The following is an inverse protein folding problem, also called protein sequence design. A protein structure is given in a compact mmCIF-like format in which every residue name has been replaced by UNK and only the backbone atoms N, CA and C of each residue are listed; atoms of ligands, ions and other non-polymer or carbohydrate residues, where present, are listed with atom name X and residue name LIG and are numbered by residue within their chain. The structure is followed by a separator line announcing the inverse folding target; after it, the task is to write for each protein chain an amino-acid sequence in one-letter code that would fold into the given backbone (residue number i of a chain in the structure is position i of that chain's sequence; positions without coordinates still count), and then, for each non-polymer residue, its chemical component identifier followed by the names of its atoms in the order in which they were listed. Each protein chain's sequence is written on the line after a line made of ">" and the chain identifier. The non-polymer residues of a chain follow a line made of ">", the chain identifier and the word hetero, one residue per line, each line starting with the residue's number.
data_IF_380470540960
#
_entry.id   IF_380470540960
#
_cell.length_a   1.000
_cell.length_b   1.000
_cell.length_c   1.000
_cell.angle_alpha   90.00
_cell.angle_beta   90.00
_cell.angle_gamma   90.00
#
_symmetry.space_group_name_H-M   'P 1'
#
loop_
_entity.id
_entity.type
_entity.pdbx_description
1 polymer ?
#
# COMPACT_ATOMS: atom_id res chain seq x y z
N UNK A 1 18.10 -3.72 -22.64
CA UNK A 1 16.63 -3.72 -23.10
C UNK A 1 16.10 -3.43 -22.18
N UNK A 2 15.14 -2.59 -21.76
CA UNK A 2 14.29 -2.18 -20.21
C UNK A 2 14.30 -3.64 -18.99
N UNK A 3 14.40 -3.57 -18.25
CA UNK A 3 14.95 -4.16 -16.83
C UNK A 3 13.47 -4.88 -16.62
N UNK A 4 13.79 -6.22 -16.09
CA UNK A 4 12.82 -7.04 -15.30
C UNK A 4 12.96 -6.75 -13.64
N UNK A 5 13.68 -6.01 -13.38
CA UNK A 5 13.51 -5.53 -11.98
C UNK A 5 12.68 -4.64 -11.04
N UNK A 6 11.67 -4.25 -11.95
CA UNK A 6 10.42 -3.67 -11.03
C UNK A 6 10.02 -4.93 -10.31
N UNK A 7 9.95 -6.22 -11.07
CA UNK A 7 8.82 -6.71 -10.28
C UNK A 7 9.25 -7.45 -9.08
N UNK A 8 10.31 -7.81 -8.78
CA UNK A 8 10.89 -8.26 -7.66
C UNK A 8 11.12 -7.29 -6.87
N UNK A 9 11.15 -6.01 -7.04
CA UNK A 9 10.70 -5.40 -6.24
C UNK A 9 9.47 -4.89 -5.22
N UNK A 10 8.54 -5.14 -6.60
CA UNK A 10 7.07 -5.16 -6.24
C UNK A 10 6.83 -5.93 -5.03
N UNK A 11 7.16 -7.30 -5.65
CA UNK A 11 7.09 -8.82 -4.80
C UNK A 11 7.79 -8.08 -3.38
N UNK A 12 8.69 -7.81 -3.54
CA UNK A 12 9.64 -7.27 -2.14
C UNK A 12 8.82 -6.01 -1.25
N UNK A 13 7.81 -5.72 -1.58
CA UNK A 13 7.07 -4.82 -1.23
C UNK A 13 5.93 -5.08 -0.72
N UNK A 14 5.13 -5.73 -1.46
CA UNK A 14 3.87 -6.66 -0.77
C UNK A 14 4.48 -7.55 0.36
N UNK A 15 5.71 -8.31 -0.01
CA UNK A 15 6.06 -9.13 1.13
C UNK A 15 6.82 -8.19 2.53
N UNK A 16 7.92 -6.71 1.86
CA UNK A 16 7.57 -6.32 3.13
C UNK A 16 6.37 -5.45 4.16
N UNK A 17 5.56 -5.20 3.37
CA UNK A 17 4.26 -4.50 3.82
C UNK A 17 2.92 -5.67 4.02
N UNK A 18 3.09 -6.95 4.08
CA UNK A 18 2.06 -7.86 4.22
C UNK A 18 2.97 -8.80 5.18
N UNK A 19 4.09 -8.86 5.40
CA UNK A 19 4.80 -9.58 6.32
C UNK A 19 4.91 -9.91 7.77
N UNK A 20 3.66 -8.80 8.35
CA UNK A 20 3.76 -9.27 9.88
C UNK A 20 2.81 -9.54 10.32
N UNK A 21 1.87 -9.43 9.73
CA UNK A 21 0.25 -10.37 10.54
C UNK A 21 -1.01 -11.72 9.71
N UNK A 22 -0.40 -11.52 8.17
CA UNK A 22 -1.45 -11.87 7.77
C UNK A 22 -1.51 -13.53 6.78
N UNK A 23 -2.68 -14.24 7.69
CA UNK A 23 -3.02 -15.69 7.69
C UNK A 23 -2.37 -16.09 6.07
N UNK A 24 -2.33 -15.54 5.21
CA UNK A 24 -1.47 -15.66 3.83
C UNK A 24 -0.55 -16.63 3.53
N UNK A 25 0.58 -15.91 4.31
CA UNK A 25 1.47 -15.94 4.38
C UNK A 25 2.04 -17.23 5.42
N UNK A 26 1.29 -17.44 6.42
CA UNK A 26 1.05 -18.84 7.35
C UNK A 26 0.90 -19.83 6.52
N UNK A 27 -0.24 -19.74 5.59
CA UNK A 27 -0.86 -20.53 4.84
C UNK A 27 0.07 -20.98 3.86
N UNK A 28 1.23 -20.38 2.82
CA UNK A 28 1.34 -20.21 2.33
C UNK A 28 3.17 -21.13 2.25
N UNK A 29 3.02 -20.89 3.68
CA UNK A 29 4.52 -21.34 4.09
C UNK A 29 4.30 -22.93 4.66
N UNK A 30 3.08 -23.44 5.22
CA UNK A 30 2.87 -24.08 5.74
C UNK A 30 2.25 -25.64 4.35
N UNK A 31 1.66 -24.85 3.18
CA UNK A 31 1.51 -25.79 2.25
C UNK A 31 3.23 -26.29 1.67
N UNK A 32 4.13 -25.01 1.82
CA UNK A 32 4.93 -25.66 1.23
C UNK A 32 6.20 -26.40 1.73
N UNK A 33 6.16 -26.44 3.10
CA UNK A 33 6.63 -26.87 4.19
C UNK A 33 6.10 -28.55 4.60
N UNK A 34 5.21 -28.30 4.18
CA UNK A 34 4.03 -29.69 3.83
C UNK A 34 4.01 -30.27 2.48
N UNK A 35 5.22 -30.01 1.63
CA UNK A 35 5.15 -30.72 0.70
C UNK A 35 4.39 -30.86 -0.52
N UNK A 36 3.26 -29.81 -0.70
CA UNK A 36 1.86 -30.18 -1.09
C UNK A 36 2.09 -29.59 -2.33
N UNK A 37 2.74 -30.02 -3.25
CA UNK A 37 2.76 -29.30 -4.91
C UNK A 37 1.25 -28.43 -5.34
N UNK A 38 1.33 -26.87 -5.21
CA UNK A 38 0.11 -26.90 -5.94
C UNK A 38 0.11 -26.59 -7.13
N UNK A 39 -1.17 -27.06 -7.93
CA UNK A 39 -1.10 -26.72 -9.46
C UNK A 39 -1.36 -25.47 -9.71
N UNK A 40 -0.84 -25.09 -10.98
CA UNK A 40 -0.56 -23.70 -11.45
C UNK A 40 -2.09 -23.11 -11.21
N UNK A 41 -3.17 -23.51 -11.07
CA UNK A 41 -4.71 -23.34 -11.22
C UNK A 41 -5.01 -22.87 -9.50
N UNK A 42 -5.16 -24.02 -9.31
CA UNK A 42 -4.92 -23.99 -8.05
C UNK A 42 -4.51 -22.07 -6.90
N UNK A 43 -3.01 -22.48 -7.43
CA UNK A 43 -2.10 -21.19 -7.17
C UNK A 43 -2.71 -19.77 -7.35
N UNK A 44 -3.25 -19.93 -8.79
CA UNK A 44 -3.94 -19.03 -9.38
C UNK A 44 -5.19 -18.19 -8.38
N UNK A 45 -5.96 -19.44 -8.22
CA UNK A 45 -7.55 -19.28 -7.91
C UNK A 45 -7.20 -18.79 -6.05
N UNK A 46 -5.70 -19.77 -5.46
CA UNK A 46 -5.35 -18.91 -3.93
C UNK A 46 -5.23 -17.66 -3.90
N UNK A 47 -4.13 -17.30 -4.89
CA UNK A 47 -3.88 -16.01 -4.76
C UNK A 47 -4.88 -14.94 -4.89
N UNK A 48 -5.88 -14.76 -5.99
CA UNK A 48 -7.07 -14.33 -6.40
C UNK A 48 -8.19 -14.14 -5.34
N UNK A 49 -8.18 -15.53 -4.71
CA UNK A 49 -9.47 -15.33 -3.60
C UNK A 49 -8.63 -14.32 -2.47
N UNK A 50 -7.37 -14.76 -2.30
CA UNK A 50 -6.57 -13.67 -0.84
C UNK A 50 -6.62 -12.25 -0.89
N UNK A 51 -6.34 -12.31 -2.13
CA UNK A 51 -5.90 -10.98 -3.15
C UNK A 51 -7.26 -10.06 -2.38
N UNK A 52 -8.44 -10.86 -2.82
CA UNK A 52 -9.67 -9.85 -2.55
C UNK A 52 -10.04 -9.61 -1.05
N UNK A 53 -9.24 -10.58 -0.10
CA UNK A 53 -9.23 -10.39 0.95
C UNK A 53 -8.58 -9.56 1.62
N UNK A 54 -7.42 -8.62 0.96
CA UNK A 54 -6.50 -7.98 1.34
C UNK A 54 -7.21 -6.46 1.61
N UNK A 55 -7.25 -6.00 2.73
CA UNK A 55 -7.89 -4.69 3.03
C UNK A 55 -6.98 -3.49 3.08
N UNK A 56 -6.26 -3.11 1.67
CA UNK A 56 -5.43 -2.06 1.14
C UNK A 56 -5.72 -1.08 2.03
N UNK A 57 -6.01 -0.49 3.04
CA UNK A 57 -6.52 0.52 3.88
C UNK A 57 -6.32 0.00 5.59
N UNK A 58 -6.10 -1.25 5.50
CA UNK A 58 -5.58 -1.63 6.79
C UNK A 58 -4.54 -0.69 7.46
N UNK A 59 -4.26 -0.95 8.99
CA UNK A 59 -3.51 0.23 9.70
C UNK A 59 -2.98 -0.75 10.76
N UNK A 60 -1.44 0.02 10.82
CA UNK A 60 0.03 -0.48 11.48
C UNK A 60 -1.08 0.04 13.41
N UNK A 61 0.08 -0.30 13.78
CA UNK A 61 -0.07 0.63 15.59
C UNK A 61 -0.01 2.06 15.40
N UNK A 62 0.37 2.66 14.03
CA UNK A 62 0.22 4.32 14.00
C UNK A 62 -0.46 4.64 13.45
N UNK A 63 -1.19 3.67 12.82
CA UNK A 63 -2.71 4.25 12.41
C UNK A 63 -1.69 4.41 10.60
N UNK A 64 -1.20 4.25 10.06
CA UNK A 64 -1.05 4.60 8.90
C UNK A 64 -1.06 3.17 8.05
N UNK A 65 -1.92 4.12 6.96
CA UNK A 65 -2.24 2.73 5.88
C UNK A 65 -0.79 2.57 4.90
N UNK A 66 -0.86 1.59 4.01
CA UNK A 66 0.13 1.32 3.06
C UNK A 66 0.34 2.30 1.85
N UNK A 67 -0.85 2.92 1.58
CA UNK A 67 -0.74 4.86 1.34
C UNK A 67 -0.05 5.90 1.93
N UNK A 68 -0.21 5.79 3.12
CA UNK A 68 0.78 6.85 3.92
C UNK A 68 2.33 6.77 3.73
N UNK A 69 2.42 5.17 3.82
CA UNK A 69 4.03 5.05 4.15
C UNK A 69 4.42 4.95 2.35
N UNK A 70 3.58 4.49 1.43
CA UNK A 70 3.73 4.87 -0.07
C UNK A 70 4.48 6.21 -0.29
N UNK A 71 3.36 6.93 0.39
CA UNK A 71 3.71 8.21 -0.17
C UNK A 71 5.20 9.28 1.00
N UNK A 72 5.34 8.50 1.58
CA UNK A 72 6.43 8.66 2.61
C UNK A 72 7.64 8.47 2.06
N UNK A 73 7.38 7.41 1.60
CA UNK A 73 9.03 7.25 0.58
C UNK A 73 8.72 6.94 -0.71
N UNK A 74 8.52 8.06 -1.29
CA UNK A 74 8.38 8.85 -2.53
C UNK A 74 7.78 8.03 -3.46
N UNK A 75 7.07 6.84 -3.59
CA UNK A 75 7.06 5.14 -4.32
C UNK A 75 6.20 5.98 -5.15
N UNK A 76 6.19 6.32 -6.49
CA UNK A 76 4.78 7.17 -7.29
C UNK A 76 4.05 5.48 -7.94
N UNK A 77 4.86 4.55 -8.09
CA UNK A 77 4.09 3.47 -8.36
C UNK A 77 3.45 2.76 -7.82
N UNK A 78 3.92 2.84 -6.45
CA UNK A 78 3.06 2.11 -5.31
C UNK A 78 1.81 2.97 -4.89
N UNK A 79 1.85 4.13 -4.92
CA UNK A 79 1.20 5.15 -4.45
C UNK A 79 -0.49 5.07 -5.84
N UNK A 80 0.43 5.18 -7.04
CA UNK A 80 -1.20 4.95 -8.11
C UNK A 80 -1.79 3.34 -7.91
N UNK A 81 -0.99 2.48 -7.72
CA UNK A 81 -1.00 0.86 -7.70
C UNK A 81 -2.19 0.79 -6.78
N UNK A 82 -1.50 1.51 -5.45
CA UNK A 82 -2.93 1.74 -4.23
C UNK A 82 -3.95 2.20 -4.43
N UNK A 83 -4.10 3.56 -5.02
CA UNK A 83 -5.59 4.27 -5.21
C UNK A 83 -6.35 3.46 -5.96
N UNK A 84 -5.42 3.06 -7.25
CA UNK A 84 -6.73 1.86 -8.02
C UNK A 84 -6.81 0.67 -7.53
N UNK A 85 -6.01 0.46 -6.87
CA UNK A 85 -7.28 -0.48 -5.33
C UNK A 85 -7.76 -0.41 -4.52
N UNK A 86 -8.32 0.83 -4.63
CA UNK A 86 -9.33 1.57 -3.51
C UNK A 86 -9.04 2.00 -2.38
N UNK A 87 -7.43 2.29 -2.38
CA UNK A 87 -7.31 3.17 -0.96
C UNK A 87 -7.76 4.26 -0.95
N UNK A 88 -8.05 4.35 0.67
CA UNK A 88 -8.60 5.60 0.83
C UNK A 88 -7.77 6.88 1.13
N UNK A 89 -7.61 7.42 0.31
CA UNK A 89 -6.70 8.82 -0.24
C UNK A 89 -6.73 9.54 1.24
N UNK A 90 -7.84 9.94 2.16
CA UNK A 90 -8.20 10.71 2.93
C UNK A 90 -7.93 10.16 4.45
N UNK A 91 -7.35 8.98 4.68
CA UNK A 91 -7.32 8.16 5.69
C UNK A 91 -6.20 9.16 6.15
N UNK A 92 -6.03 8.98 7.69
CA UNK A 92 -4.66 9.54 8.65
C UNK A 92 -4.63 9.18 9.37
N UNK A 93 -2.73 9.04 10.03
CA UNK A 93 -2.04 8.16 10.68
C UNK A 93 -2.69 8.79 11.87
N UNK A 94 -1.59 8.53 13.44
CA UNK A 94 -1.78 8.82 14.69
C UNK A 94 -1.80 10.40 15.05
N UNK A 95 -1.30 10.92 14.04
CA UNK A 95 -0.43 12.57 13.95
C UNK A 95 -1.82 13.49 13.06
N UNK A 96 -3.08 12.64 12.46
CA UNK A 96 -3.71 13.13 11.96
C UNK A 96 -3.29 13.39 10.49
N UNK A 97 -1.84 13.23 10.02
CA UNK A 97 -1.29 13.21 8.56
C UNK A 97 -2.59 12.31 7.64
N UNK A 98 -2.84 13.02 6.63
CA UNK A 98 -2.95 12.59 5.26
C UNK A 98 -1.97 11.76 4.40
N UNK A 99 -2.27 11.06 3.46
CA UNK A 99 -1.12 10.67 2.45
C UNK A 99 -0.89 12.29 1.61
N UNK A 100 -1.96 13.52 1.10
CA UNK A 100 -1.58 14.17 1.26
C UNK A 100 -0.39 15.55 1.62
N UNK A 101 -0.90 15.30 3.13
CA UNK A 101 -0.01 15.93 3.94
C UNK A 101 1.34 15.52 3.59
N UNK A 102 1.67 14.28 3.91
CA UNK A 102 2.95 13.71 3.51
C UNK A 102 3.44 14.13 2.77
N UNK A 103 3.25 13.91 1.60
CA UNK A 103 3.48 14.38 -0.23
C UNK A 103 4.00 15.43 -0.06
N UNK A 104 3.27 16.75 0.38
CA UNK A 104 3.34 17.94 0.53
C UNK A 104 4.77 18.70 1.14
N UNK A 105 5.06 17.51 2.66
CA UNK A 105 6.29 17.61 3.21
C UNK A 105 7.58 17.40 2.06
N UNK A 106 7.29 16.06 1.90
CA UNK A 106 8.23 15.79 0.58
C UNK A 106 8.42 16.16 -0.54
N UNK A 107 7.34 17.40 -1.14
CA UNK A 107 7.57 18.30 -1.96
C UNK A 107 7.30 17.20 -3.40
N UNK A 108 7.32 15.78 -3.18
CA UNK A 108 6.93 14.99 -4.64
C UNK A 108 5.74 15.66 -5.18
N UNK A 109 5.61 16.51 -6.32
CA UNK A 109 4.55 17.43 -6.90
C UNK A 109 3.28 15.88 -7.62
N UNK A 110 3.90 14.93 -8.11
CA UNK A 110 3.94 13.86 -9.07
C UNK A 110 2.71 13.07 -8.06
N UNK A 111 2.90 12.99 -6.66
CA UNK A 111 2.06 12.53 -6.42
C UNK A 111 1.20 13.30 -5.53
N UNK A 112 1.50 14.73 -5.29
CA UNK A 112 0.58 15.71 -4.99
C UNK A 112 -0.59 15.95 -6.04
N UNK A 113 -0.28 16.07 -7.07
CA UNK A 113 -0.76 15.81 -8.10
C UNK A 113 -2.13 14.91 -8.22
N UNK A 114 -1.49 13.86 -8.55
CA UNK A 114 -2.37 12.42 -8.47
C UNK A 114 -3.37 12.07 -7.16
N UNK A 115 -2.86 13.01 -6.12
CA UNK A 115 -3.79 12.23 -4.84
C UNK A 115 -4.86 13.42 -4.72
N UNK A 116 -4.70 14.70 -5.41
CA UNK A 116 -5.81 15.60 -5.47
C UNK A 116 -6.70 15.29 -6.54
N UNK A 117 -6.00 14.72 -7.99
CA UNK A 117 -7.04 14.26 -8.65
C UNK A 117 -8.38 12.99 -8.64
N UNK A 118 -7.29 12.11 -7.11
CA UNK A 118 -8.09 11.31 -6.61
C UNK A 118 -8.96 11.93 -5.53
N UNK A 119 -9.26 12.70 -5.15
CA UNK A 119 -10.19 13.26 -4.47
C UNK A 119 -9.54 13.28 -2.99
N UNK A 120 -8.28 13.33 -2.43
CA UNK A 120 -7.47 14.04 -1.45
C UNK A 120 -8.36 15.66 -1.15
N UNK A 121 -8.20 15.75 0.03
CA UNK A 121 -9.13 16.74 0.86
C UNK A 121 -8.01 17.68 0.86
N UNK A 122 -7.61 19.22 0.52
CA UNK A 122 -6.64 19.43 0.29
C UNK A 122 -6.47 20.51 1.80
N UNK A 123 -7.76 20.86 2.59
CA UNK A 123 -8.21 21.71 3.30
C UNK A 123 -8.06 20.69 4.65
N UNK A 124 -8.19 19.47 4.55
CA UNK A 124 -8.16 18.70 6.04
C UNK A 124 -6.53 18.74 6.71
N UNK A 125 -6.28 19.45 8.27
CA UNK A 125 -5.42 20.16 8.77
C UNK A 125 -5.51 18.57 10.00
N UNK A 126 -3.72 18.40 10.38
CA UNK A 126 -3.52 17.20 10.70
C UNK A 126 -3.30 17.93 12.31
N UNK A 127 -3.03 17.06 13.41
CA UNK A 127 -2.92 17.30 14.48
C UNK A 127 -2.38 18.77 14.98
N UNK A 128 -1.06 19.04 14.43
CA UNK A 128 -0.26 20.39 14.68
C UNK A 128 -1.15 21.76 13.96
N UNK A 129 -2.41 21.61 12.98
CA UNK A 129 -3.02 22.60 12.47
C UNK A 129 -2.66 22.62 11.08
N UNK A 130 -1.50 21.87 10.83
CA UNK A 130 -1.10 22.09 9.38
C UNK A 130 -2.06 21.62 7.94
N UNK A 131 -2.44 22.62 7.24
CA UNK A 131 -3.08 22.08 6.50
C UNK A 131 -2.15 21.85 4.98
N UNK A 132 -2.42 20.72 4.09
CA UNK A 132 -1.47 20.90 2.92
C UNK A 132 -1.25 21.49 1.62
N UNK A 133 -2.03 22.52 1.89
CA UNK A 133 -1.84 23.54 0.81
C UNK A 133 -3.09 24.56 1.72
#
# INVERSE_FOLDING_TARGET
>A
MFAEDNREDFLKIIFYYYLFNDKFIINLLLHYKNRKSLSKKQFHQLIFTEKNKINVNAQDLNKRTPLIIACKNENEATVKFLVEQGADVNKNDIFGNTPLIISCRNRNKVIIKYLIEHGADVNKCNNNGEVPL
#
